data_IF_522915223607
#
_entry.id   IF_522915223607
#
_cell.length_a   1.000
_cell.length_b   1.000
_cell.length_c   1.000
_cell.angle_alpha   90.00
_cell.angle_beta   90.00
_cell.angle_gamma   90.00
#
_symmetry.space_group_name_H-M   'P 1'
#
loop_
_entity.id
_entity.type
_entity.pdbx_description
1 polymer ?
#
# COMPACT_ATOMS: atom_id res chain seq x y z
N UNK A 1 -8.01 -15.38 5.95
CA UNK A 1 -6.41 -15.82 5.86
C UNK A 1 -5.25 -15.95 4.61
N UNK A 2 -4.40 -15.34 4.90
CA UNK A 2 -3.31 -15.25 3.92
C UNK A 2 -2.10 -16.29 3.95
N UNK A 3 -1.95 -16.95 3.01
CA UNK A 3 -0.91 -18.21 2.76
C UNK A 3 0.14 -18.06 1.72
N UNK A 4 1.45 -18.21 2.30
CA UNK A 4 2.47 -18.04 1.23
C UNK A 4 2.46 -19.75 1.33
N UNK A 5 2.72 -20.14 -0.37
CA UNK A 5 2.65 -21.93 -0.29
C UNK A 5 3.60 -21.81 -1.32
N UNK A 6 5.15 -22.38 -0.99
CA UNK A 6 6.32 -22.96 -1.55
C UNK A 6 6.83 -21.42 -2.35
N UNK A 7 6.48 -20.10 -1.39
CA UNK A 7 7.21 -19.07 -2.27
C UNK A 7 8.83 -19.04 -2.09
N UNK A 8 9.23 -18.57 -3.64
CA UNK A 8 10.58 -18.22 -4.27
C UNK A 8 10.45 -17.09 -4.56
N UNK A 9 11.47 -16.44 -4.16
CA UNK A 9 11.57 -14.81 -5.15
C UNK A 9 12.80 -14.64 -5.31
N UNK A 10 13.42 -14.59 -6.41
CA UNK A 10 14.79 -14.20 -7.09
C UNK A 10 14.85 -13.28 -7.53
N UNK A 11 16.45 -12.15 -7.95
CA UNK A 11 16.28 -11.20 -8.65
C UNK A 11 17.44 -11.14 -9.55
N UNK A 12 17.80 -11.14 -10.37
CA UNK A 12 19.03 -11.44 -11.24
C UNK A 12 20.27 -10.23 -11.08
N UNK A 13 21.39 -11.03 -10.47
CA UNK A 13 22.44 -10.15 -10.41
C UNK A 13 23.32 -10.74 -11.37
N UNK A 14 24.88 -9.94 -11.67
CA UNK A 14 26.40 -10.11 -12.39
C UNK A 14 26.58 -11.41 -11.70
N UNK A 15 26.54 -11.82 -10.42
CA UNK A 15 26.89 -13.13 -10.36
C UNK A 15 25.89 -14.85 -10.15
N UNK A 16 24.91 -14.00 -10.57
CA UNK A 16 23.31 -15.17 -10.65
C UNK A 16 22.47 -14.45 -9.87
N UNK A 17 21.61 -15.52 -9.44
CA UNK A 17 20.61 -15.38 -8.90
C UNK A 17 20.54 -14.70 -7.46
N UNK A 18 20.20 -13.96 -7.35
CA UNK A 18 19.92 -13.86 -5.64
C UNK A 18 18.86 -13.83 -4.96
N UNK A 19 18.70 -14.43 -4.58
CA UNK A 19 17.54 -15.39 -3.58
C UNK A 19 17.03 -14.21 -2.40
N UNK A 20 15.65 -13.81 -2.39
CA UNK A 20 15.21 -13.37 -1.78
C UNK A 20 14.25 -14.29 -0.32
N UNK A 21 13.71 -14.71 -1.09
CA UNK A 21 12.77 -15.96 -0.43
C UNK A 21 13.00 -17.63 -1.25
N UNK A 22 13.43 -18.64 -0.84
CA UNK A 22 13.28 -20.13 -0.93
C UNK A 22 12.45 -20.78 -0.08
N UNK A 23 11.29 -21.54 -1.12
CA UNK A 23 10.39 -22.07 -0.45
C UNK A 23 9.76 -21.83 0.94
N UNK A 24 9.18 -20.29 0.72
CA UNK A 24 8.78 -19.90 2.15
C UNK A 24 8.04 -20.30 2.41
N UNK A 25 6.78 -21.00 2.99
CA UNK A 25 5.61 -21.41 3.78
C UNK A 25 5.54 -20.78 4.87
N UNK A 26 4.43 -19.97 5.03
CA UNK A 26 4.18 -19.60 6.13
C UNK A 26 2.33 -18.88 6.20
N UNK A 27 1.48 -19.16 6.74
CA UNK A 27 0.06 -18.78 7.29
C UNK A 27 -0.11 -17.75 8.23
N UNK A 28 -0.31 -16.19 7.58
CA UNK A 28 -1.16 -15.29 8.63
C UNK A 28 -2.11 -15.41 9.21
N UNK A 29 -2.13 -15.39 10.76
CA UNK A 29 -3.44 -15.73 11.28
C UNK A 29 -4.65 -14.67 10.45
N UNK A 30 -5.92 -15.35 10.32
CA UNK A 30 -7.05 -14.47 10.24
C UNK A 30 -7.40 -13.45 11.06
N UNK A 31 -7.51 -12.21 10.60
CA UNK A 31 -8.29 -10.83 11.42
C UNK A 31 -7.32 -10.76 12.64
N UNK A 32 -6.04 -10.76 12.35
CA UNK A 32 -4.60 -10.23 12.87
C UNK A 32 -3.66 -9.06 12.35
N UNK A 33 -3.83 -8.03 13.20
CA UNK A 33 -2.27 -7.08 12.54
C UNK A 33 -1.36 -7.49 12.87
N UNK A 34 -0.49 -7.47 11.82
CA UNK A 34 0.94 -8.53 11.94
C UNK A 34 2.29 -7.07 11.47
N UNK A 35 2.84 -7.11 12.52
CA UNK A 35 4.27 -6.31 12.40
C UNK A 35 5.86 -7.38 11.96
N UNK A 36 6.06 -6.61 10.80
CA UNK A 36 7.19 -7.35 9.66
C UNK A 36 8.14 -6.56 10.41
N UNK A 37 9.16 -7.48 11.26
CA UNK A 37 10.70 -6.81 11.90
C UNK A 37 11.62 -7.51 11.46
N UNK A 38 12.56 -6.84 10.81
CA UNK A 38 13.81 -7.31 10.72
C UNK A 38 14.80 -6.39 9.84
N UNK A 39 15.92 -6.61 9.59
CA UNK A 39 17.53 -5.74 9.09
C UNK A 39 17.05 -5.17 7.32
N UNK A 40 17.65 -3.74 7.37
CA UNK A 40 17.56 -4.00 5.92
C UNK A 40 17.66 -4.74 5.19
N UNK A 41 17.25 -4.86 3.65
CA UNK A 41 17.12 -5.72 2.80
C UNK A 41 16.81 -7.65 3.49
N UNK A 42 16.29 -7.31 4.08
CA UNK A 42 16.04 -9.05 4.76
C UNK A 42 14.51 -9.43 3.67
N UNK A 43 14.09 -8.33 2.63
CA UNK A 43 13.28 -8.92 1.86
C UNK A 43 11.46 -8.14 2.24
N UNK A 44 11.47 -7.42 3.48
CA UNK A 44 10.19 -7.29 4.01
C UNK A 44 9.47 -6.55 2.82
N UNK A 45 10.00 -5.15 2.17
CA UNK A 45 8.85 -5.07 1.28
C UNK A 45 9.09 -5.36 0.23
N UNK A 46 9.41 -6.45 -0.20
CA UNK A 46 9.45 -7.24 -1.41
C UNK A 46 8.04 -8.28 -0.94
N UNK A 47 8.11 -9.05 0.24
CA UNK A 47 7.04 -9.88 0.93
C UNK A 47 5.76 -9.02 0.56
N UNK A 48 5.87 -7.64 1.02
CA UNK A 48 4.35 -6.53 1.02
C UNK A 48 3.66 -6.25 -0.29
N UNK A 49 5.30 -6.52 -1.43
CA UNK A 49 4.73 -6.16 -3.05
C UNK A 49 4.07 -7.83 -3.69
N UNK A 50 4.86 -8.84 -3.12
CA UNK A 50 4.00 -9.75 -3.17
C UNK A 50 2.23 -10.10 -2.61
N UNK A 51 2.83 -9.90 -1.48
CA UNK A 51 1.04 -10.24 -1.31
C UNK A 51 -0.11 -9.07 -1.55
N UNK A 52 0.70 -7.87 -2.01
CA UNK A 52 -0.26 -6.97 -2.20
C UNK A 52 -0.59 -7.08 -3.83
N UNK A 53 0.08 -7.76 -4.39
CA UNK A 53 -0.26 -8.68 -5.78
C UNK A 53 0.35 -7.73 -6.93
N UNK A 54 1.60 -6.67 -6.50
CA UNK A 54 2.51 -5.52 -7.29
C UNK A 54 3.26 -6.12 -7.68
N UNK A 55 4.37 -7.26 -7.41
CA UNK A 55 5.18 -8.29 -7.95
C UNK A 55 4.26 -9.69 -8.12
N UNK A 56 5.21 -10.48 -8.47
CA UNK A 56 4.68 -12.26 -8.79
C UNK A 56 5.95 -13.42 -8.08
N UNK A 57 5.51 -14.31 -7.15
CA UNK A 57 6.99 -14.89 -7.01
C UNK A 57 7.35 -15.62 -8.23
N UNK A 58 8.63 -16.66 -8.53
CA UNK A 58 8.95 -17.14 -9.33
C UNK A 58 8.91 -18.55 -8.93
N UNK A 59 8.12 -19.04 -8.02
CA UNK A 59 7.83 -20.10 -7.53
C UNK A 59 7.11 -20.21 -6.52
N UNK A 60 5.48 -20.95 -6.35
CA UNK A 60 4.47 -21.11 -5.43
C UNK A 60 3.72 -19.83 -5.72
N UNK A 61 3.28 -19.54 -4.45
CA UNK A 61 2.02 -18.43 -4.97
C UNK A 61 1.78 -18.14 -3.66
N UNK A 62 0.87 -16.65 -3.68
CA UNK A 62 0.45 -16.19 -2.48
C UNK A 62 -1.71 -16.45 -2.46
N UNK A 63 -2.16 -16.78 -1.24
CA UNK A 63 -3.27 -18.12 -1.49
C UNK A 63 -4.06 -16.94 -0.29
N UNK A 64 -5.11 -16.34 -1.02
CA UNK A 64 -6.04 -15.39 0.27
C UNK A 64 -7.48 -15.33 -0.34
N UNK A 65 -8.55 -15.01 0.26
CA UNK A 65 -9.27 -14.76 -0.07
C UNK A 65 -10.09 -13.27 0.45
N UNK A 66 -9.46 -12.78 1.41
CA UNK A 66 -9.45 -11.28 1.59
C UNK A 66 -8.87 -10.49 0.60
N UNK A 67 -9.89 -9.00 0.56
CA UNK A 67 -8.83 -7.90 -0.14
C UNK A 67 -7.75 -7.29 0.29
N UNK A 68 -7.03 -7.11 -0.02
CA UNK A 68 -5.50 -6.69 0.23
C UNK A 68 -5.50 -5.42 -0.48
N UNK A 69 -5.01 -4.39 0.44
CA UNK A 69 -4.43 -2.86 -0.60
C UNK A 69 -3.00 -3.36 -0.79
N UNK A 70 -2.78 -2.25 -1.57
CA UNK A 70 -1.20 -1.98 -2.30
C UNK A 70 -0.59 -1.20 -0.81
N UNK A 71 0.65 -1.08 -0.85
CA UNK A 71 1.55 -0.59 0.16
C UNK A 71 1.10 0.52 0.12
N UNK A 72 0.28 1.04 1.05
CA UNK A 72 -0.29 2.40 1.50
C UNK A 72 0.54 3.63 1.51
N UNK A 73 0.14 4.49 0.43
CA UNK A 73 1.03 5.99 0.08
C UNK A 73 2.16 5.50 -0.94
N UNK A 74 2.41 3.95 -1.83
CA UNK A 74 2.95 3.73 -2.36
C UNK A 74 2.56 4.46 -4.57
N UNK A 75 3.41 5.84 -5.12
CA UNK A 75 3.15 5.96 -5.99
C UNK A 75 3.66 5.27 -6.87
N UNK A 76 3.79 3.87 -7.05
CA UNK A 76 4.41 3.17 -7.94
C UNK A 76 3.10 2.70 -8.99
N UNK A 77 2.64 2.91 -9.93
CA UNK A 77 1.71 2.27 -10.55
C UNK A 77 1.56 3.90 -11.24
N UNK A 78 0.93 4.95 -10.39
CA UNK A 78 0.71 6.08 -10.99
C UNK A 78 1.27 6.33 -11.96
N UNK A 79 0.72 6.91 -13.57
CA UNK A 79 1.14 7.40 -14.39
C UNK A 79 1.44 8.55 -14.65
N UNK A 80 2.74 9.35 -14.15
CA UNK A 80 3.61 10.58 -14.28
C UNK A 80 2.70 11.61 -15.60
N UNK A 81 2.36 10.96 -16.56
CA UNK A 81 1.58 11.78 -17.94
C UNK A 81 0.28 12.17 -17.83
N UNK A 82 -0.35 11.53 -16.92
CA UNK A 82 -1.68 11.86 -16.33
C UNK A 82 -1.91 12.25 -15.66
N UNK A 83 -2.86 13.53 -15.14
CA UNK A 83 -3.54 14.19 -14.38
C UNK A 83 -3.66 13.06 -13.06
N UNK A 84 -4.02 13.89 -11.98
CA UNK A 84 -4.47 12.95 -10.53
C UNK A 84 -5.70 12.15 -11.13
N UNK A 85 -6.62 13.04 -11.45
CA UNK A 85 -8.03 12.95 -11.86
C UNK A 85 -7.73 11.48 -12.14
N UNK A 86 -7.29 11.61 -13.59
CA UNK A 86 -7.37 10.18 -14.46
C UNK A 86 -6.82 9.14 -13.70
N UNK A 87 -5.65 8.88 -12.83
CA UNK A 87 -5.29 8.31 -12.47
C UNK A 87 -5.97 7.81 -11.07
N UNK A 88 -6.96 8.21 -10.61
CA UNK A 88 -7.67 7.62 -9.89
C UNK A 88 -8.51 7.64 -10.53
N UNK A 89 -9.05 7.89 -11.31
CA UNK A 89 -10.48 6.66 -12.45
C UNK A 89 -9.71 6.08 -13.06
N UNK A 90 -8.51 6.05 -13.31
CA UNK A 90 -7.63 4.27 -13.52
C UNK A 90 -7.86 3.25 -12.77
N UNK A 91 -7.47 3.76 -11.49
CA UNK A 91 -7.37 2.40 -10.35
C UNK A 91 -9.32 2.14 -9.75
N UNK A 92 -10.23 3.12 -10.11
CA UNK A 92 -11.70 3.00 -9.46
C UNK A 92 -11.73 1.90 -10.81
N UNK A 93 -11.53 1.83 -12.02
CA UNK A 93 -12.05 1.36 -12.87
C UNK A 93 -11.55 -0.64 -12.51
N UNK A 94 -9.64 -0.64 -12.50
CA UNK A 94 -9.37 -1.60 -12.33
C UNK A 94 -10.13 -2.73 -11.02
N UNK A 95 -10.81 -1.66 -9.66
CA UNK A 95 -11.40 -1.96 -8.63
C UNK A 95 -12.58 -2.03 -9.18
N UNK A 96 -13.37 -1.90 -10.26
CA UNK A 96 -14.88 -2.20 -10.34
C UNK A 96 -15.70 -0.97 -10.03
N UNK A 97 -14.79 0.06 -9.59
CA UNK A 97 -15.81 1.60 -9.16
C UNK A 97 -16.10 1.93 -10.40
N UNK A 98 -17.34 2.53 -10.64
CA UNK A 98 -17.84 2.86 -11.59
C UNK A 98 -19.19 3.82 -11.35
N UNK A 99 -19.97 5.07 -11.76
CA UNK A 99 -20.57 5.87 -12.22
C UNK A 99 -20.72 6.63 -11.17
N UNK A 100 -21.34 6.56 -9.84
CA UNK A 100 -21.22 7.75 -8.83
C UNK A 100 -20.08 7.34 -7.83
N UNK A 101 -20.00 5.88 -7.58
CA UNK A 101 -19.21 5.28 -6.60
C UNK A 101 -17.78 5.88 -7.39
N UNK A 102 -17.57 5.93 -8.59
CA UNK A 102 -16.32 6.94 -9.32
C UNK A 102 -16.20 7.96 -8.42
N UNK A 103 -16.85 8.64 -8.71
CA UNK A 103 -17.35 9.86 -8.33
C UNK A 103 -16.96 10.44 -7.28
N UNK A 104 -17.42 9.61 -6.47
CA UNK A 104 -17.17 9.58 -4.87
C UNK A 104 -15.55 9.79 -5.24
N UNK A 105 -15.17 8.98 -4.90
CA UNK A 105 -13.34 8.95 -4.54
C UNK A 105 -12.76 9.75 -5.29
N UNK A 106 -13.02 10.03 -6.29
CA UNK A 106 -12.38 10.87 -7.23
C UNK A 106 -12.81 12.40 -6.17
N UNK A 107 -13.83 12.79 -5.43
CA UNK A 107 -14.23 14.26 -5.18
C UNK A 107 -13.29 13.66 -3.78
N UNK A 108 -13.59 12.61 -3.05
CA UNK A 108 -12.58 12.44 -1.58
C UNK A 108 -11.25 12.51 -1.96
N UNK A 109 -10.76 11.99 -2.84
CA UNK A 109 -9.01 11.74 -3.22
C UNK A 109 -8.65 13.02 -3.17
N UNK A 110 -9.80 14.37 -4.02
CA UNK A 110 -9.48 15.89 -4.49
C UNK A 110 -9.62 16.29 -3.15
N UNK A 111 -10.27 16.22 -2.13
CA UNK A 111 -10.92 17.03 -0.50
C UNK A 111 -9.48 16.96 0.00
N UNK A 112 -9.06 15.68 0.19
CA UNK A 112 -7.94 14.67 1.35
C UNK A 112 -6.89 15.44 0.58
N UNK A 113 -6.63 15.38 -0.62
CA UNK A 113 -5.31 15.99 -1.15
C UNK A 113 -4.90 17.17 -0.90
N UNK A 114 -5.75 18.37 -1.30
CA UNK A 114 -5.53 19.86 -0.87
C UNK A 114 -4.61 20.35 -1.77
N UNK A 115 -4.60 20.00 -3.18
CA UNK A 115 -3.84 20.62 -4.16
C UNK A 115 -4.03 21.13 -5.16
N UNK A 116 -5.79 21.51 -4.75
CA UNK A 116 -6.18 23.01 -5.71
C UNK A 116 -6.19 22.30 -7.14
N UNK A 117 -5.74 23.50 -8.21
CA UNK A 117 -5.60 23.25 -9.30
C UNK A 117 -4.97 22.31 -10.01
N UNK A 118 -3.93 22.00 -9.19
CA UNK A 118 -3.21 20.92 -9.17
C UNK A 118 -3.59 19.27 -9.93
N UNK A 119 -4.64 19.12 -8.94
CA UNK A 119 -5.38 18.14 -9.11
C UNK A 119 -5.89 17.59 -10.81
N UNK A 120 -5.94 18.48 -11.20
CA UNK A 120 -6.03 18.56 -12.87
C UNK A 120 -4.97 18.76 -14.11
N UNK A 121 -3.87 18.58 -13.23
CA UNK A 121 -2.65 18.72 -14.21
C UNK A 121 -1.44 17.71 -13.73
N UNK A 122 -0.77 17.50 -14.78
CA UNK A 122 -0.24 16.01 -14.56
C UNK A 122 0.81 15.74 -13.76
N UNK A 123 0.92 14.29 -13.42
CA UNK A 123 1.74 13.85 -12.27
C UNK A 123 2.89 14.28 -12.01
N UNK A 124 3.69 14.24 -13.16
CA UNK A 124 5.23 14.47 -13.33
C UNK A 124 5.20 15.82 -12.97
N UNK A 125 4.41 16.60 -12.87
CA UNK A 125 4.63 18.65 -12.12
C UNK A 125 4.52 18.58 -10.64
N UNK A 126 4.24 17.37 -9.94
CA UNK A 126 3.86 17.71 -9.09
C UNK A 126 5.43 17.43 -7.49
N UNK A 127 5.24 17.96 -6.68
CA UNK A 127 6.09 17.63 -5.87
C UNK A 127 5.91 16.65 -4.95
N UNK A 128 7.05 16.00 -4.05
CA UNK A 128 7.36 14.51 -3.72
C UNK A 128 6.13 14.89 -2.52
N UNK A 129 6.20 15.60 -1.94
CA UNK A 129 4.95 16.10 -1.12
C UNK A 129 3.15 15.58 -1.69
N UNK A 130 2.68 16.62 -2.77
CA UNK A 130 1.61 16.51 -3.58
C UNK A 130 1.81 15.21 -3.86
N UNK A 131 2.99 14.25 -4.55
CA UNK A 131 2.51 12.82 -5.11
C UNK A 131 1.98 11.78 -4.20
N UNK A 132 2.48 12.02 -2.69
CA UNK A 132 2.21 11.84 -1.78
C UNK A 132 0.93 11.53 -0.80
N UNK A 133 0.87 12.65 -1.13
CA UNK A 133 -0.87 13.00 -0.48
C UNK A 133 -2.07 12.24 -1.48
N UNK A 134 -1.50 12.30 -2.79
CA UNK A 134 -2.44 11.71 -3.74
C UNK A 134 -2.54 10.08 -3.33
N UNK A 135 -1.35 9.84 -3.63
CA UNK A 135 -1.18 8.22 -3.27
C UNK A 135 -1.68 7.50 -1.82
N UNK A 136 -1.65 8.77 -1.17
CA UNK A 136 -2.44 8.44 0.49
C UNK A 136 -3.60 8.12 0.48
N UNK A 137 -4.26 9.50 -0.39
CA UNK A 137 -5.66 9.64 -0.46
C UNK A 137 -6.19 8.37 -1.57
N UNK A 138 -5.66 7.99 -2.58
CA UNK A 138 -6.68 7.13 -3.37
C UNK A 138 -6.50 5.63 -2.42
N UNK A 139 -5.00 5.46 -1.81
CA UNK A 139 -5.70 4.31 -1.30
C UNK A 139 -6.32 4.29 0.17
N UNK A 140 -6.93 5.75 0.59
CA UNK A 140 -7.76 5.90 1.23
C UNK A 140 -9.00 6.12 1.21
N UNK A 141 -9.16 5.73 -0.09
CA UNK A 141 -10.41 5.73 -1.00
C UNK A 141 -11.27 4.88 -1.35
N UNK A 142 -10.18 3.39 -0.85
CA UNK A 142 -10.91 1.91 -0.98
C UNK A 142 -10.78 1.32 0.49
N UNK A 143 -11.54 0.25 0.91
CA UNK A 143 -11.93 -0.15 1.76
C UNK A 143 -11.07 -1.46 1.50
N UNK A 144 -10.32 -2.63 2.53
CA UNK A 144 -10.14 -3.62 1.83
C UNK A 144 -9.84 -4.33 3.55
N UNK A 145 -9.95 -5.65 3.57
CA UNK A 145 -9.53 -6.24 4.98
C UNK A 145 -8.50 -5.96 5.43
N UNK A 146 -7.20 -6.13 4.47
CA UNK A 146 -5.87 -5.84 5.04
C UNK A 146 -4.82 -5.09 4.19
N UNK A 147 -4.78 -3.59 4.87
CA UNK A 147 -4.09 -2.96 4.86
C UNK A 147 -2.53 -3.29 4.93
N UNK A 148 -1.83 -2.75 3.88
CA UNK A 148 0.06 -2.68 3.51
C UNK A 148 0.35 -1.69 3.92
N UNK A 149 1.92 -1.72 4.75
CA UNK A 149 2.14 -0.50 5.71
C UNK A 149 3.55 -0.47 4.99
N UNK A 150 3.86 -0.15 4.21
CA UNK A 150 5.78 0.16 4.43
C UNK A 150 6.73 1.12 4.46
N UNK A 151 7.23 1.73 5.74
CA UNK A 151 7.69 2.63 6.47
C UNK A 151 7.35 4.15 6.25
N UNK A 152 6.20 4.21 6.94
CA UNK A 152 6.12 5.57 7.19
C UNK A 152 5.18 6.24 6.39
N UNK A 153 3.58 6.36 7.29
CA UNK A 153 2.77 6.92 6.81
C UNK A 153 2.63 8.45 6.79
N UNK A 154 4.01 8.80 6.87
CA UNK A 154 4.46 10.27 7.35
C UNK A 154 4.91 11.23 5.77
N UNK A 155 3.97 11.46 4.76
CA UNK A 155 4.59 12.14 3.95
C UNK A 155 3.79 13.74 3.91
N UNK A 156 4.25 15.18 3.55
CA UNK A 156 3.51 16.04 3.90
C UNK A 156 4.23 16.46 5.10
N UNK A 157 3.60 17.67 5.36
CA UNK A 157 4.03 18.80 6.37
C UNK A 157 3.15 18.20 7.92
N UNK A 158 3.25 18.77 9.31
CA UNK A 158 2.30 18.21 10.18
C UNK A 158 1.02 18.36 10.14
N UNK A 159 0.52 19.09 9.41
CA UNK A 159 -0.87 19.35 9.82
C UNK A 159 -1.77 18.70 8.81
N UNK A 160 -1.32 18.45 7.42
CA UNK A 160 -1.53 17.30 6.93
C UNK A 160 -1.11 15.90 7.49
N UNK A 161 -0.01 15.39 8.07
CA UNK A 161 0.22 14.63 8.91
C UNK A 161 -0.67 13.92 9.79
N UNK A 162 -1.19 15.12 10.43
CA UNK A 162 -2.46 15.21 11.72
C UNK A 162 -3.92 14.22 10.79
N UNK A 163 -4.24 15.31 9.78
CA UNK A 163 -4.82 14.65 9.07
C UNK A 163 -4.74 13.69 8.22
N UNK A 164 -4.12 13.21 7.85
CA UNK A 164 -3.80 11.67 7.41
C UNK A 164 -4.17 10.53 8.16
N UNK A 165 -3.60 10.78 9.57
CA UNK A 165 -3.58 9.86 10.88
C UNK A 165 -4.66 9.46 11.06
N UNK A 166 -5.41 10.93 10.96
CA UNK A 166 -6.90 10.46 11.38
C UNK A 166 -7.97 9.72 10.40
N UNK A 167 -7.98 10.31 9.28
CA UNK A 167 -8.47 9.21 8.11
C UNK A 167 -7.99 7.86 8.16
N UNK A 168 -6.93 7.73 7.89
CA UNK A 168 -6.11 6.60 8.36
C UNK A 168 -7.09 5.54 9.47
N UNK A 169 -6.75 6.06 10.90
CA UNK A 169 -7.68 5.44 11.94
C UNK A 169 -8.89 5.07 11.67
N UNK A 170 -9.76 5.98 11.05
CA UNK A 170 -11.47 5.81 10.65
C UNK A 170 -11.36 4.87 9.69
N UNK A 171 -10.30 4.74 8.57
CA UNK A 171 -10.63 3.68 7.52
C UNK A 171 -10.15 1.83 7.63
N UNK A 172 -9.12 2.37 8.96
CA UNK A 172 -8.75 0.45 9.15
C UNK A 172 -9.29 0.20 10.33
N UNK A 173 -10.67 0.86 10.88
CA UNK A 173 -10.75 0.66 12.27
C UNK A 173 -11.52 -1.02 11.84
N UNK A 174 -12.20 -1.07 11.15
CA UNK A 174 -12.56 -2.53 11.31
C UNK A 174 -11.65 -3.70 10.35
N UNK A 175 -10.23 -3.01 9.87
CA UNK A 175 -9.52 -3.77 9.19
C UNK A 175 -7.89 -4.33 10.20
N UNK A 176 -7.62 -5.23 9.26
CA UNK A 176 -6.64 -5.68 9.99
C UNK A 176 -5.06 -5.29 8.89
N UNK A 177 -3.80 -4.99 9.62
CA UNK A 177 -2.87 -4.41 9.25
C UNK A 177 -1.49 -5.50 9.21
N UNK A 178 -0.86 -4.98 7.96
CA UNK A 178 0.49 -6.27 7.55
C UNK A 178 1.46 -4.87 7.85
N UNK A 179 2.06 -4.80 8.93
CA UNK A 179 2.85 -3.05 8.97
C UNK A 179 4.22 -3.71 8.93
N UNK A 180 4.98 -2.97 8.20
CA UNK A 180 6.87 -2.61 8.36
C UNK A 180 7.29 -1.65 8.99
N UNK A 181 7.87 -1.63 9.95
CA UNK A 181 8.07 -0.48 11.18
C UNK A 181 9.67 -0.69 11.65
N UNK A 182 10.38 0.38 11.84
CA UNK A 182 11.71 0.42 12.11
C UNK A 182 11.62 0.92 13.72
N UNK A 183 10.49 1.41 13.91
CA UNK A 183 9.59 2.02 14.93
C UNK A 183 9.03 0.97 15.83
N UNK A 184 9.34 0.12 17.08
CA UNK A 184 8.67 -0.80 17.95
C UNK A 184 7.97 -0.44 18.93
N UNK A 185 7.21 0.85 18.62
CA UNK A 185 6.38 1.57 19.82
C UNK A 185 5.17 1.66 18.13
N UNK A 186 5.44 1.85 16.82
CA UNK A 186 3.84 1.49 15.80
C UNK A 186 3.77 -0.12 15.77
N UNK A 187 4.71 -0.78 16.07
CA UNK A 187 4.33 -2.14 16.13
C UNK A 187 3.47 -2.37 17.18
N UNK A 188 4.19 -2.15 18.12
CA UNK A 188 3.51 -2.13 19.49
C UNK A 188 1.71 -1.94 19.67
N UNK A 189 1.73 -0.47 19.18
CA UNK A 189 0.31 0.38 18.92
C UNK A 189 -1.01 -0.13 17.75
N UNK A 190 -0.57 -0.95 17.17
CA UNK A 190 -1.10 -1.57 15.81
C UNK A 190 -0.97 -2.80 15.78
N UNK A 191 -0.18 -3.87 15.80
CA UNK A 191 -0.23 -5.44 15.70
C UNK A 191 -0.08 -5.80 16.78
N UNK A 192 -1.11 -7.22 16.31
CA UNK A 192 -1.38 -8.03 17.51
C UNK A 192 -0.46 -9.05 17.55
N UNK A 193 0.16 -8.77 16.44
CA UNK A 193 1.67 -9.88 15.97
C UNK A 193 2.65 -9.77 15.51
N UNK A 194 4.14 -9.86 16.00
CA UNK A 194 5.47 -9.67 15.32
C UNK A 194 6.12 -10.78 15.08
#
# INVERSE_FOLDING_TARGET
>A
MIELVNLTKWFPTPGGRHYVFRNLNFSFPDRVSIGLMGRNGAGKSTLMRLIGGLDTPDEGEVRTNNSISWPVGLSSGLQGSLTARDNVRFVCRLYGATGEAMQEKIRFVQEFAEIGKFFDMPLKTYSSGMRGRISFGLSMAFSFDYYLIDEGMATGDPIFRKKAQAVFKERTQDANLILVSHNTRDIQDLCDMV
#
